data_IF_930672613506
#
_entry.id   IF_930672613506
#
_cell.length_a   1.000
_cell.length_b   1.000
_cell.length_c   1.000
_cell.angle_alpha   90.00
_cell.angle_beta   90.00
_cell.angle_gamma   90.00
#
_symmetry.space_group_name_H-M   'P 1'
#
loop_
_entity.id
_entity.type
_entity.pdbx_description
1 polymer ?
#
# COMPACT_ATOMS: atom_id res chain seq x y z
N UNK A 1 -14.48 0.85 0.79
CA UNK A 1 -13.04 0.17 0.84
C UNK A 1 -13.89 -0.17 2.83
N UNK A 2 -13.38 -0.95 3.28
CA UNK A 2 -13.42 -1.81 4.37
C UNK A 2 -12.66 -1.25 5.42
N UNK A 3 -13.20 -0.74 6.62
CA UNK A 3 -12.35 -0.10 7.42
C UNK A 3 -11.15 0.03 7.83
N UNK A 4 -10.71 -1.39 7.61
CA UNK A 4 -9.12 -1.96 7.88
C UNK A 4 -8.28 -1.65 6.71
N UNK A 5 -8.68 -1.74 5.54
CA UNK A 5 -8.06 -0.99 4.65
C UNK A 5 -7.74 0.50 4.65
N UNK A 6 -8.99 1.29 5.16
CA UNK A 6 -8.14 2.60 5.71
C UNK A 6 -7.24 3.11 6.49
N UNK A 7 -7.10 1.97 7.72
CA UNK A 7 -5.98 1.96 9.01
C UNK A 7 -5.01 1.41 8.15
N UNK A 8 -4.83 0.66 7.82
CA UNK A 8 -3.44 -0.03 6.74
C UNK A 8 -3.33 1.32 5.82
N UNK A 9 -4.02 2.16 5.35
CA UNK A 9 -3.51 3.06 4.14
C UNK A 9 -2.81 4.16 5.20
N UNK A 10 -3.74 4.94 6.09
CA UNK A 10 -3.01 5.93 7.13
C UNK A 10 -1.99 5.17 7.61
N UNK A 11 -1.47 4.04 8.04
CA UNK A 11 -0.14 3.23 8.56
C UNK A 11 0.91 3.17 7.05
N UNK A 12 0.51 3.61 6.04
CA UNK A 12 1.45 3.30 5.55
C UNK A 12 1.91 4.74 4.44
N UNK A 13 0.93 5.79 4.59
CA UNK A 13 1.39 7.18 4.74
C UNK A 13 2.06 7.54 6.21
N UNK A 14 1.81 7.06 6.78
CA UNK A 14 2.70 7.68 8.06
C UNK A 14 4.09 6.99 8.01
N UNK A 15 3.86 5.80 7.50
CA UNK A 15 5.81 5.67 7.26
C UNK A 15 6.27 6.33 5.80
N UNK A 16 5.55 7.02 4.41
CA UNK A 16 6.27 7.61 3.56
C UNK A 16 6.70 8.63 4.18
N UNK A 17 5.91 9.39 5.48
CA UNK A 17 5.85 10.13 5.68
C UNK A 17 6.94 10.46 6.84
N UNK A 18 7.35 9.59 7.19
CA UNK A 18 8.77 9.15 8.27
C UNK A 18 9.67 8.96 7.18
N UNK A 19 9.24 8.13 6.29
CA UNK A 19 10.49 8.20 5.53
C UNK A 19 10.98 9.18 4.59
N UNK A 20 10.25 10.02 3.96
CA UNK A 20 10.23 11.67 3.28
C UNK A 20 11.08 12.43 4.36
N UNK A 21 10.81 12.54 5.47
CA UNK A 21 11.37 13.23 6.64
C UNK A 21 12.90 12.56 7.54
N UNK A 22 13.59 11.61 6.59
CA UNK A 22 14.27 11.02 7.15
C UNK A 22 14.51 10.50 8.23
N UNK A 23 12.83 10.37 9.22
CA UNK A 23 12.95 9.61 10.64
C UNK A 23 13.03 8.15 10.72
N UNK A 24 12.29 7.12 9.51
CA UNK A 24 12.87 5.99 9.46
C UNK A 24 13.39 5.67 8.16
N UNK A 25 14.32 4.53 7.89
CA UNK A 25 14.78 3.90 7.07
C UNK A 25 14.02 3.43 5.41
N UNK A 26 13.81 3.37 4.64
CA UNK A 26 13.63 2.66 3.54
C UNK A 26 13.08 1.45 3.66
N UNK A 27 13.46 0.99 4.51
CA UNK A 27 13.44 -1.00 4.78
C UNK A 27 12.42 -1.23 5.22
N UNK A 28 12.51 -0.27 6.83
CA UNK A 28 11.13 -0.27 7.78
C UNK A 28 10.13 0.08 7.26
N UNK A 29 9.63 1.59 6.56
CA UNK A 29 9.01 1.95 5.51
C UNK A 29 7.99 0.88 4.89
N UNK A 30 9.19 0.15 3.99
CA UNK A 30 8.62 -1.05 3.00
C UNK A 30 7.95 -2.40 4.12
N UNK A 31 8.27 -2.59 5.63
CA UNK A 31 7.31 -3.46 6.01
C UNK A 31 6.32 -2.35 6.50
N UNK A 32 5.97 -1.59 6.86
CA UNK A 32 5.29 -1.34 7.40
C UNK A 32 3.88 -0.78 6.41
N UNK A 33 4.35 -0.55 4.90
CA UNK A 33 3.41 -0.52 3.82
C UNK A 33 3.51 -1.97 2.85
N UNK A 34 3.91 -2.91 3.58
CA UNK A 34 3.88 -4.40 2.79
C UNK A 34 2.62 -5.03 3.46
N UNK A 35 2.08 -5.06 4.34
CA UNK A 35 0.55 -5.65 4.56
C UNK A 35 -0.90 -4.60 4.15
N UNK A 36 -0.27 -2.94 3.71
CA UNK A 36 -1.18 -2.49 2.91
C UNK A 36 -1.31 -2.86 1.61
N UNK A 37 0.18 -2.98 0.71
CA UNK A 37 0.18 -3.56 -0.48
C UNK A 37 -0.40 -4.86 -0.53
N UNK A 38 -0.20 -5.70 0.36
CA UNK A 38 -1.11 -6.65 0.06
C UNK A 38 -2.91 -7.11 0.33
N UNK A 39 -3.52 -6.10 0.83
CA UNK A 39 -4.42 -6.11 1.00
C UNK A 39 -4.90 -4.95 -0.55
N UNK A 40 -4.25 -3.95 -1.05
CA UNK A 40 -4.83 -3.58 -1.77
C UNK A 40 -4.70 -4.51 -3.35
N UNK A 41 -3.49 -4.94 -3.35
CA UNK A 41 -3.62 -5.83 -4.55
C UNK A 41 -4.16 -7.32 -4.66
N UNK A 42 -5.11 -7.80 -3.63
CA UNK A 42 -5.77 -8.73 -3.42
C UNK A 42 -7.20 -8.31 -3.63
N UNK A 43 -7.61 -7.07 -3.13
CA UNK A 43 -8.85 -6.42 -3.89
C UNK A 43 -8.83 -6.09 -5.05
N UNK A 44 -7.86 -5.26 -5.58
CA UNK A 44 -7.55 -5.22 -6.92
C UNK A 44 -7.82 -6.47 -7.96
N UNK A 45 -7.29 -7.33 -7.25
CA UNK A 45 -7.72 -9.30 -8.23
C UNK A 45 -8.94 -9.33 -8.08
N UNK A 46 -9.94 -8.85 -6.95
CA UNK A 46 -11.08 -9.50 -7.07
C UNK A 46 -11.80 -8.51 -7.61
N UNK A 47 -11.24 -7.46 -8.11
CA UNK A 47 -12.10 -5.85 -8.60
C UNK A 47 -11.94 -6.12 -9.80
N UNK A 48 -10.52 -6.66 -10.53
CA UNK A 48 -10.25 -6.85 -12.17
C UNK A 48 -11.16 -8.47 -12.48
N UNK A 49 -10.78 -9.13 -11.63
CA UNK A 49 -11.92 -10.25 -12.28
C UNK A 49 -13.35 -10.51 -11.76
N UNK A 50 -13.50 -9.64 -11.31
CA UNK A 50 -15.32 -8.99 -11.41
C UNK A 50 -15.46 -8.01 -13.10
N UNK A 51 -14.49 -7.09 -13.17
CA UNK A 51 -14.66 -5.89 -14.35
C UNK A 51 -13.89 -7.08 -15.51
N UNK A 52 -13.59 -8.28 -15.37
CA UNK A 52 -12.75 -8.79 -17.05
C UNK A 52 -11.15 -7.80 -17.63
N UNK A 53 -11.28 -7.13 -16.31
CA UNK A 53 -10.12 -6.32 -16.48
C UNK A 53 -8.44 -6.73 -15.70
N UNK A 54 -7.32 -6.46 -16.11
CA UNK A 54 -6.20 -6.58 -15.67
C UNK A 54 -5.95 -6.11 -14.18
N UNK A 55 -5.35 -6.63 -13.19
CA UNK A 55 -5.28 -6.19 -11.69
C UNK A 55 -4.31 -5.39 -12.04
N UNK A 56 -4.17 -4.01 -11.01
CA UNK A 56 -3.03 -2.93 -10.57
C UNK A 56 -2.47 -3.49 -9.39
N UNK A 57 -1.30 -3.57 -9.25
CA UNK A 57 -0.64 -3.95 -8.93
C UNK A 57 0.23 -2.77 -7.90
N UNK A 58 0.44 -2.87 -6.74
CA UNK A 58 0.87 -1.62 -5.59
C UNK A 58 2.52 -1.77 -6.12
N UNK A 59 3.11 -0.59 -5.82
CA UNK A 59 4.21 -0.18 -6.05
C UNK A 59 4.70 0.44 -5.21
N UNK A 60 5.66 -0.34 -4.16
CA UNK A 60 5.91 0.43 -3.31
C UNK A 60 7.14 1.72 -3.88
N UNK A 61 7.98 1.43 -4.96
CA UNK A 61 8.41 2.65 -5.01
C UNK A 61 8.26 3.65 -5.74
N UNK A 62 6.55 3.81 -6.58
CA UNK A 62 5.85 4.52 -6.86
C UNK A 62 5.11 4.90 -5.76
N UNK A 63 4.87 4.59 -4.69
CA UNK A 63 3.99 4.93 -3.54
C UNK A 63 5.05 5.80 -2.85
N UNK A 64 6.41 5.90 -2.80
CA UNK A 64 7.40 6.25 -1.68
C UNK A 64 7.91 7.73 -2.57
N UNK A 65 7.66 7.76 -3.80
CA UNK A 65 8.25 8.70 -4.85
C UNK A 65 6.75 10.23 -4.14
#
# INVERSE_FOLDING_TARGET
>A
MTDEIRLLREQAECAKIGYLSGGISRDEAAERIKPYAAAFNEKSKELAAKHHMRPQKFSLTAFLR
#
